data_IF_288643752559
#
_entry.id   IF_288643752559
#
_cell.length_a   1.000
_cell.length_b   1.000
_cell.length_c   1.000
_cell.angle_alpha   90.00
_cell.angle_beta   90.00
_cell.angle_gamma   90.00
#
_symmetry.space_group_name_H-M   'P 1'
#
loop_
_entity.id
_entity.type
_entity.pdbx_description
1 polymer ?
#
# COMPACT_ATOMS: atom_id res chain seq x y z
N UNK A 1 7.72 -24.94 -13.31
CA UNK A 1 6.89 -24.20 -14.22
C UNK A 1 7.92 -24.56 -15.45
N UNK A 2 8.69 -24.31 -15.81
CA UNK A 2 9.39 -24.56 -17.07
C UNK A 2 9.42 -26.51 -17.37
N UNK A 3 9.85 -26.60 -16.06
CA UNK A 3 10.19 -28.06 -15.98
C UNK A 3 9.07 -29.01 -15.91
N UNK A 4 7.60 -28.28 -16.00
CA UNK A 4 6.23 -28.94 -15.45
C UNK A 4 5.65 -28.53 -16.70
N UNK A 5 6.77 -27.88 -17.43
CA UNK A 5 5.91 -27.27 -19.17
C UNK A 5 4.52 -26.21 -19.23
N UNK A 6 4.66 -25.37 -17.98
CA UNK A 6 3.61 -25.02 -17.68
C UNK A 6 4.07 -23.43 -18.25
N UNK A 7 4.91 -22.71 -18.58
CA UNK A 7 5.12 -21.64 -19.30
C UNK A 7 4.27 -20.86 -20.71
N UNK A 8 3.15 -20.44 -21.07
CA UNK A 8 2.65 -20.16 -22.04
C UNK A 8 3.69 -19.32 -22.98
N UNK A 9 4.40 -18.00 -22.72
CA UNK A 9 4.74 -17.42 -23.37
C UNK A 9 6.22 -17.48 -22.65
N UNK A 10 7.52 -16.96 -23.70
CA UNK A 10 8.74 -16.75 -23.87
C UNK A 10 8.94 -15.07 -24.05
N UNK A 11 7.82 -14.31 -24.78
CA UNK A 11 7.78 -12.65 -24.98
C UNK A 11 8.02 -11.97 -23.62
N UNK A 12 9.10 -11.59 -23.64
CA UNK A 12 9.26 -10.44 -22.39
C UNK A 12 8.18 -9.04 -22.25
N UNK A 13 7.76 -8.66 -23.28
CA UNK A 13 7.00 -7.69 -23.24
C UNK A 13 5.76 -7.94 -22.58
N UNK A 14 5.30 -9.50 -22.83
CA UNK A 14 4.15 -9.58 -21.37
C UNK A 14 4.18 -9.76 -20.02
N UNK A 15 5.54 -9.79 -20.04
CA UNK A 15 6.01 -9.83 -18.12
C UNK A 15 5.49 -8.86 -17.93
N UNK A 16 4.00 -8.04 -17.65
CA UNK A 16 3.96 -6.92 -16.97
C UNK A 16 3.08 -6.84 -15.93
N UNK A 17 2.74 -7.85 -15.05
CA UNK A 17 2.25 -8.18 -14.24
C UNK A 17 0.46 -8.44 -14.33
N UNK A 18 0.13 -7.84 -15.47
CA UNK A 18 -1.36 -7.77 -16.30
C UNK A 18 -1.53 -9.33 -16.98
N UNK A 19 -0.48 -10.13 -17.79
CA UNK A 19 -0.91 -10.90 -18.72
C UNK A 19 -0.15 -12.33 -17.55
N UNK A 20 -0.89 -13.16 -17.88
CA UNK A 20 -0.98 -14.52 -17.56
C UNK A 20 0.43 -15.60 -18.54
N UNK A 21 1.61 -14.96 -17.98
CA UNK A 21 2.75 -16.67 -18.75
C UNK A 21 3.02 -17.28 -18.55
N UNK A 22 2.31 -17.67 -17.63
CA UNK A 22 2.16 -19.22 -16.96
C UNK A 22 0.57 -19.70 -16.76
N UNK A 23 0.12 -21.41 -17.14
CA UNK A 23 -0.95 -22.15 -16.62
C UNK A 23 -0.54 -22.23 -15.54
N UNK A 24 -1.71 -21.50 -14.10
CA UNK A 24 -1.90 -21.39 -12.95
C UNK A 24 -2.69 -23.07 -13.05
N UNK A 25 -2.61 -23.99 -11.80
CA UNK A 25 -2.97 -25.90 -11.69
C UNK A 25 -4.36 -25.44 -11.30
N UNK A 26 -5.31 -24.35 -11.22
CA UNK A 26 -6.40 -24.85 -10.10
C UNK A 26 -7.30 -23.55 -10.80
N UNK A 27 -7.12 -23.49 -12.40
CA UNK A 27 -7.67 -21.88 -13.04
C UNK A 27 -7.49 -21.70 -14.28
N UNK A 28 -7.87 -21.41 -14.75
CA UNK A 28 -6.92 -20.74 -16.50
C UNK A 28 -6.35 -19.37 -16.40
N UNK A 29 -5.59 -19.17 -17.23
CA UNK A 29 -4.93 -17.82 -17.19
C UNK A 29 -5.34 -17.03 -17.34
N UNK A 30 -7.29 -17.26 -18.49
CA UNK A 30 -8.41 -16.02 -18.81
C UNK A 30 -8.30 -15.64 -17.15
N UNK A 31 -8.77 -16.67 -16.65
CA UNK A 31 -9.98 -16.30 -14.88
C UNK A 31 -8.84 -15.20 -14.18
N UNK A 32 -7.59 -16.34 -13.77
CA UNK A 32 -6.25 -15.44 -13.06
C UNK A 32 -6.25 -13.98 -13.89
N UNK A 33 -6.54 -14.10 -14.98
CA UNK A 33 -5.88 -11.84 -15.56
C UNK A 33 -7.42 -11.48 -15.35
N UNK A 34 -8.67 -11.90 -15.28
CA UNK A 34 -10.14 -11.30 -14.95
C UNK A 34 -10.09 -11.02 -13.24
N UNK A 35 -9.51 -12.15 -12.77
CA UNK A 35 -9.50 -12.48 -11.38
C UNK A 35 -8.87 -10.66 -10.55
N UNK A 36 -7.30 -10.89 -10.91
CA UNK A 36 -6.17 -9.66 -11.16
C UNK A 36 -7.07 -8.34 -11.36
N UNK A 37 -7.86 -8.25 -12.58
CA UNK A 37 -8.67 -6.99 -13.13
C UNK A 37 -9.69 -6.67 -11.86
N UNK A 38 -10.38 -7.35 -11.65
CA UNK A 38 -11.38 -7.36 -10.81
C UNK A 38 -10.91 -6.60 -9.22
N UNK A 39 -9.98 -7.74 -8.81
CA UNK A 39 -9.45 -7.21 -7.65
C UNK A 39 -8.78 -5.39 -7.65
N UNK A 40 -7.56 -5.73 -8.56
CA UNK A 40 -7.24 -4.29 -8.95
C UNK A 40 -8.93 -3.12 -9.05
N UNK A 41 -9.95 -3.16 -9.89
CA UNK A 41 -10.85 -2.36 -9.82
C UNK A 41 -11.29 -2.28 -8.08
N UNK A 42 -11.46 -3.43 -7.21
CA UNK A 42 -12.29 -3.49 -6.12
C UNK A 42 -11.02 -2.79 -5.09
N UNK A 43 -9.60 -3.17 -5.14
CA UNK A 43 -9.23 -2.41 -3.83
C UNK A 43 -8.64 -1.29 -3.89
N UNK A 44 -8.90 -0.37 -5.28
CA UNK A 44 -8.75 0.97 -5.64
C UNK A 44 -10.14 1.74 -5.92
N UNK A 45 -11.01 1.13 -5.71
CA UNK A 45 -12.41 1.98 -5.51
C UNK A 45 -12.54 2.68 -4.47
N UNK A 46 -13.01 3.96 -4.60
CA UNK A 46 -12.77 5.37 -3.04
C UNK A 46 -13.74 4.21 -2.14
N UNK A 47 -14.82 3.60 -2.22
CA UNK A 47 -15.55 3.06 -1.01
C UNK A 47 -14.34 1.89 -0.37
N UNK A 48 -13.40 1.09 -0.78
CA UNK A 48 -12.23 0.22 -0.74
C UNK A 48 -11.17 1.10 0.12
N UNK A 49 -10.97 2.66 -0.42
CA UNK A 49 -9.66 3.43 0.46
C UNK A 49 -10.26 3.86 1.20
N UNK A 50 -11.65 4.24 1.39
CA UNK A 50 -12.03 5.15 2.39
C UNK A 50 -12.32 3.97 3.78
N UNK A 51 -12.82 2.80 3.04
CA UNK A 51 -12.91 1.75 4.33
C UNK A 51 -11.79 1.40 5.11
N UNK A 52 -10.86 1.51 4.19
CA UNK A 52 -9.44 1.21 5.05
C UNK A 52 -8.58 2.74 5.52
N UNK A 53 -9.17 3.24 5.35
CA UNK A 53 -8.42 5.21 6.61
C UNK A 53 -8.08 4.57 7.09
N UNK A 54 -6.98 5.44 8.10
CA UNK A 54 -6.62 5.16 9.40
C UNK A 54 -7.78 5.73 10.26
N UNK A 55 -7.32 5.26 11.65
CA UNK A 55 -8.15 5.75 12.42
C UNK A 55 -7.87 7.10 13.22
N UNK A 56 -7.04 7.29 13.00
CA UNK A 56 -6.11 8.84 13.22
C UNK A 56 -6.73 9.67 11.93
N UNK A 57 -7.49 10.74 12.49
CA UNK A 57 -7.86 11.89 11.30
C UNK A 57 -6.91 12.61 11.12
N UNK A 58 -6.07 13.00 11.51
CA UNK A 58 -4.61 13.47 11.10
C UNK A 58 -4.13 13.15 9.87
N UNK A 59 -3.90 11.57 9.76
CA UNK A 59 -3.34 10.78 8.75
C UNK A 59 -3.99 10.63 7.73
N UNK A 60 -5.86 10.48 7.62
CA UNK A 60 -6.72 10.82 6.37
C UNK A 60 -5.93 11.51 5.34
N UNK A 61 -6.13 12.86 5.22
CA UNK A 61 -5.67 13.69 4.31
C UNK A 61 -4.27 13.16 3.52
N UNK A 62 -3.14 13.12 4.31
CA UNK A 62 -1.92 11.91 3.45
C UNK A 62 -2.39 10.95 2.90
N UNK A 63 -3.21 9.70 3.69
CA UNK A 63 -3.12 8.62 3.17
C UNK A 63 -4.20 8.68 1.91
N UNK A 64 -4.97 9.93 1.97
CA UNK A 64 -6.02 10.12 0.96
C UNK A 64 -5.40 10.54 -0.59
N UNK A 65 -4.77 11.73 -0.40
CA UNK A 65 -3.40 12.05 -1.80
C UNK A 65 -2.90 11.06 -1.86
N UNK A 66 -2.01 9.93 -1.13
CA UNK A 66 -1.22 8.89 -1.67
C UNK A 66 -1.94 8.04 -2.90
N UNK A 67 -3.10 7.59 -1.99
CA UNK A 67 -3.84 6.76 -2.47
C UNK A 67 -4.74 7.07 -4.18
N UNK A 68 -5.03 8.44 -4.16
CA UNK A 68 -5.46 8.88 -5.30
C UNK A 68 -3.83 9.38 -6.45
N UNK A 69 -2.77 10.26 -5.74
CA UNK A 69 -2.05 10.28 -6.70
C UNK A 69 -1.21 9.16 -7.12
N UNK A 70 -1.21 7.94 -6.51
CA UNK A 70 -1.01 6.72 -6.97
C UNK A 70 -1.50 5.84 -8.02
N UNK A 71 -2.49 6.38 -7.61
CA UNK A 71 -4.05 5.13 -8.61
C UNK A 71 -4.86 5.86 -9.56
N UNK A 72 -5.35 7.05 -9.06
CA UNK A 72 -5.91 7.35 -9.88
C UNK A 72 -5.84 8.67 -11.01
N UNK A 73 -4.59 9.14 -10.82
CA UNK A 73 -3.47 10.05 -11.45
C UNK A 73 -2.53 9.28 -12.38
N UNK A 74 -3.13 7.89 -13.52
CA UNK A 74 -2.31 8.03 -14.19
C UNK A 74 -1.78 9.21 -15.44
N UNK A 75 -2.90 9.76 -15.72
CA UNK A 75 -2.52 11.20 -17.04
C UNK A 75 -1.53 12.18 -16.10
N UNK A 76 -1.92 12.43 -14.21
CA UNK A 76 -0.96 13.30 -13.96
C UNK A 76 0.58 12.43 -13.93
N UNK A 77 0.91 11.40 -13.56
CA UNK A 77 1.66 10.46 -13.47
C UNK A 77 2.70 10.71 -14.94
N UNK A 78 2.10 10.76 -15.87
CA UNK A 78 2.44 11.09 -17.11
C UNK A 78 3.14 12.37 -17.34
N UNK A 79 2.50 13.37 -16.99
CA UNK A 79 3.17 14.20 -16.55
C UNK A 79 3.85 15.03 -15.77
N UNK A 80 3.92 13.93 -15.11
CA UNK A 80 5.09 14.03 -13.83
C UNK A 80 6.15 13.76 -13.85
N UNK A 81 5.84 12.37 -14.65
CA UNK A 81 7.74 11.31 -15.40
C UNK A 81 8.35 12.50 -16.46
N UNK A 82 7.26 13.27 -17.28
CA UNK A 82 7.61 13.61 -18.24
C UNK A 82 8.78 14.92 -18.19
N UNK A 83 7.76 15.63 -16.84
CA UNK A 83 8.44 17.02 -16.51
C UNK A 83 9.70 16.95 -15.04
N UNK A 84 10.29 15.22 -15.07
CA UNK A 84 11.11 15.10 -13.60
C UNK A 84 10.37 16.09 -12.53
N UNK A 85 8.98 15.70 -12.33
CA UNK A 85 8.47 15.98 -10.76
C UNK A 85 7.89 15.47 -10.38
N UNK A 86 8.26 13.62 -10.40
CA UNK A 86 8.17 12.76 -9.26
C UNK A 86 8.93 12.68 -8.04
N UNK A 87 10.37 13.03 -7.42
CA UNK A 87 10.51 13.52 -6.84
C UNK A 87 10.59 14.68 -6.34
N UNK A 88 10.25 16.26 -6.54
CA UNK A 88 9.65 16.65 -5.37
C UNK A 88 8.29 16.64 -5.20
N UNK A 89 7.68 16.22 -6.12
CA UNK A 89 6.50 16.19 -5.90
C UNK A 89 5.93 14.82 -4.58
N UNK A 90 6.72 13.67 -4.63
CA UNK A 90 6.66 13.07 -3.30
C UNK A 90 7.16 12.48 -2.34
N UNK A 91 8.63 13.26 -2.41
CA UNK A 91 9.26 13.86 -1.23
C UNK A 91 8.92 14.42 -0.19
N UNK A 92 8.24 15.21 -0.34
CA UNK A 92 7.23 15.47 0.65
C UNK A 92 6.44 15.44 1.47
N UNK A 93 5.23 14.49 0.76
CA UNK A 93 4.81 13.50 0.95
C UNK A 93 5.51 12.29 1.68
N UNK A 94 6.14 11.94 1.21
CA UNK A 94 6.98 10.61 1.97
C UNK A 94 7.44 10.82 3.40
N UNK A 95 8.04 11.71 3.37
CA UNK A 95 9.16 12.87 4.44
C UNK A 95 7.95 12.86 5.74
N UNK A 96 6.83 13.63 5.35
CA UNK A 96 5.91 14.10 5.91
C UNK A 96 5.30 13.05 6.98
N UNK A 97 4.78 11.92 5.84
CA UNK A 97 4.19 10.50 6.24
C UNK A 97 5.37 10.09 7.39
N UNK A 98 6.48 9.85 7.30
CA UNK A 98 8.09 9.35 8.19
C UNK A 98 7.29 10.18 8.99
N UNK A 99 8.02 11.32 9.28
CA UNK A 99 8.04 12.32 10.34
C UNK A 99 6.85 11.70 11.42
N UNK A 100 5.25 11.60 10.81
CA UNK A 100 4.22 11.29 11.48
C UNK A 100 4.82 10.08 12.04
N UNK A 101 5.06 9.17 11.65
CA UNK A 101 4.86 7.75 11.96
C UNK A 101 6.01 7.93 13.29
N UNK A 102 7.24 8.50 13.05
CA UNK A 102 8.43 8.76 14.12
C UNK A 102 7.89 9.16 15.39
N UNK A 103 7.11 10.15 15.34
CA UNK A 103 6.45 10.97 16.40
C UNK A 103 4.99 9.66 16.90
N UNK A 104 4.43 9.28 16.23
CA UNK A 104 3.53 8.35 17.00
C UNK A 104 4.28 7.20 17.38
N UNK A 105 5.89 6.46 17.05
CA UNK A 105 6.07 5.17 17.92
C UNK A 105 6.75 5.89 18.61
N UNK A 106 7.41 7.28 19.16
CA UNK A 106 7.73 7.51 20.34
C UNK A 106 6.98 8.07 21.01
N UNK A 107 5.69 7.94 20.74
CA UNK A 107 4.53 8.89 21.68
C UNK A 107 3.81 7.45 22.23
N UNK A 108 4.08 6.19 21.23
CA UNK A 108 3.48 4.19 21.99
C UNK A 108 4.49 4.15 23.32
N UNK A 109 5.88 4.49 23.11
CA UNK A 109 7.09 4.08 23.55
C UNK A 109 6.21 4.78 24.85
N UNK A 110 6.50 6.09 24.84
CA UNK A 110 5.62 6.81 26.21
C UNK A 110 4.69 6.05 26.80
N UNK A 111 3.81 5.78 26.08
CA UNK A 111 2.34 4.96 26.88
C UNK A 111 2.79 4.02 27.72
N UNK A 112 3.79 3.17 26.68
CA UNK A 112 4.04 1.95 26.98
C UNK A 112 5.10 1.66 28.23
N UNK A 113 5.77 2.61 28.31
CA UNK A 113 6.39 3.34 29.90
C UNK A 113 5.65 3.16 30.94
N UNK A 114 4.88 4.33 30.58
CA UNK A 114 3.68 5.16 31.88
C UNK A 114 3.01 3.97 32.09
N UNK A 115 2.32 2.91 31.40
CA UNK A 115 1.56 1.43 31.67
C UNK A 115 2.56 0.68 32.41
N UNK A 116 3.55 0.55 32.21
CA UNK A 116 4.82 -0.03 33.38
C UNK A 116 4.87 0.39 34.13
N UNK A 117 4.98 1.71 34.74
CA UNK A 117 5.08 2.27 35.71
C UNK A 117 4.22 2.02 36.81
N UNK A 118 2.60 2.41 35.76
CA UNK A 118 1.43 2.08 36.31
C UNK A 118 0.96 0.46 37.18
N UNK A 119 1.38 -0.44 36.24
CA UNK A 119 1.35 -1.84 36.80
C UNK A 119 2.59 -2.25 37.99
N UNK A 120 3.63 -1.30 38.03
CA UNK A 120 4.17 -1.57 38.77
C UNK A 120 4.21 -1.33 40.36
N UNK A 121 3.02 0.17 40.35
CA UNK A 121 2.70 0.38 41.59
C UNK A 121 1.95 -0.60 42.11
N UNK A 122 1.85 -1.15 42.65
CA UNK A 122 1.70 -2.52 43.94
C UNK A 122 1.19 -1.80 44.95
N UNK A 123 0.53 -1.16 45.82
CA UNK A 123 0.53 -0.59 46.73
C UNK A 123 0.97 -1.12 48.08
N UNK A 124 2.11 -1.04 48.23
CA UNK A 124 2.94 -1.55 49.60
C UNK A 124 1.47 -0.85 50.55
N UNK A 125 0.85 -2.04 51.23
CA UNK A 125 -0.05 -1.67 52.25
C UNK A 125 -0.42 -0.68 53.26
N UNK A 126 -1.14 -0.37 53.77
CA UNK A 126 -1.82 0.12 54.89
C UNK A 126 -2.77 -0.86 55.09
#
# INVERSE_FOLDING_TARGET
MEAEGRILHRDWTLYDTGHAVFRPRHMTPEELEQGYAWIYQRLFSHASIWRRRPEQWQAIPLYLAMSYLYKRSNRFWHLLIKHDLVNPVWKPLVEMTRWRHVRYRRQLAQRESLRAVSGQVVSAGV
#
